data_IF_753849898042
#
_entry.id   IF_753849898042
#
_cell.length_a   1.000
_cell.length_b   1.000
_cell.length_c   1.000
_cell.angle_alpha   90.00
_cell.angle_beta   90.00
_cell.angle_gamma   90.00
#
_symmetry.space_group_name_H-M   'P 1'
#
loop_
_entity.id
_entity.type
_entity.pdbx_description
1 polymer ?
#
# COMPACT_ATOMS: atom_id res chain seq x y z
N UNK A 1 2.55 5.77 -0.33
CA UNK A 1 3.52 5.64 -0.77
C UNK A 1 4.81 6.29 -0.34
N UNK A 2 4.91 7.03 0.50
CA UNK A 2 6.06 7.20 1.15
C UNK A 2 6.87 6.21 1.59
N UNK A 3 6.40 4.79 2.32
CA UNK A 3 7.22 3.72 2.81
C UNK A 3 7.45 2.83 1.19
N UNK A 4 6.40 3.24 0.51
CA UNK A 4 6.89 2.15 -0.84
C UNK A 4 7.94 2.97 -1.85
N UNK A 5 8.06 4.08 -1.59
CA UNK A 5 9.11 4.69 -2.53
C UNK A 5 10.66 4.96 -1.84
N UNK A 6 10.49 4.87 -0.62
CA UNK A 6 11.12 4.94 0.75
C UNK A 6 12.44 3.49 0.62
N UNK A 7 11.28 2.67 0.29
CA UNK A 7 11.94 0.82 0.35
C UNK A 7 12.43 0.47 -0.69
N UNK A 8 11.60 1.23 -2.13
CA UNK A 8 12.06 0.50 -3.40
C UNK A 8 12.93 1.46 -4.25
N UNK A 9 13.68 2.87 -3.47
CA UNK A 9 14.01 3.60 -4.35
C UNK A 9 15.21 3.88 -3.33
N UNK A 10 16.59 4.36 -4.18
CA UNK A 10 17.43 4.97 -3.33
C UNK A 10 16.92 6.54 -2.30
N UNK A 11 15.84 7.36 -2.28
CA UNK A 11 15.27 8.30 -1.84
C UNK A 11 14.16 8.20 -0.54
N UNK A 12 14.69 9.00 0.46
CA UNK A 12 13.74 8.77 1.78
C UNK A 12 12.94 10.09 1.53
N UNK A 13 11.72 9.72 1.23
CA UNK A 13 10.35 10.42 1.72
C UNK A 13 9.40 10.25 2.66
N UNK A 14 9.66 11.47 3.76
CA UNK A 14 8.69 11.11 4.60
C UNK A 14 6.95 11.62 4.07
N UNK A 15 6.35 10.54 4.64
CA UNK A 15 4.79 11.22 5.27
C UNK A 15 4.06 12.53 4.81
N UNK A 16 4.62 14.17 5.39
CA UNK A 16 4.39 15.43 5.00
C UNK A 16 5.33 15.70 3.62
N UNK A 17 6.39 15.28 3.00
CA UNK A 17 6.54 15.57 1.77
C UNK A 17 6.02 14.95 0.75
N UNK A 18 5.10 13.91 1.00
CA UNK A 18 4.81 12.86 -0.46
C UNK A 18 3.32 13.89 -0.13
N UNK A 19 2.67 13.93 0.71
CA UNK A 19 1.25 14.94 0.94
C UNK A 19 1.47 16.40 0.13
N UNK A 20 2.46 16.89 0.52
CA UNK A 20 2.80 18.06 -0.40
C UNK A 20 3.38 18.01 -2.20
N UNK A 21 3.67 16.94 -2.13
CA UNK A 21 3.93 16.59 -3.58
C UNK A 21 2.91 16.08 -4.10
N UNK A 22 1.61 15.26 -3.31
CA UNK A 22 0.81 14.94 -4.30
C UNK A 22 -0.49 15.95 -4.02
N UNK A 23 -0.47 16.82 -3.00
CA UNK A 23 -1.47 18.46 -3.20
C UNK A 23 -0.68 19.15 -4.38
N UNK A 24 0.52 19.31 -4.71
CA UNK A 24 1.05 19.97 -6.08
C UNK A 24 0.32 19.28 -7.44
N UNK A 25 0.62 18.21 -7.39
CA UNK A 25 0.41 17.38 -8.58
C UNK A 25 -1.25 16.94 -8.78
N UNK A 26 -2.34 17.38 -8.21
CA UNK A 26 -3.42 17.25 -8.00
C UNK A 26 -4.09 15.94 -7.65
N UNK A 27 -3.05 15.35 -7.03
CA UNK A 27 -3.55 13.95 -6.22
C UNK A 27 -4.26 14.45 -4.46
N UNK A 28 -4.29 15.13 -4.33
CA UNK A 28 -5.51 15.72 -2.94
C UNK A 28 -6.82 15.80 -3.43
N UNK A 29 -7.36 14.51 -2.64
CA UNK A 29 -8.96 14.87 -2.44
C UNK A 29 -9.21 15.70 -1.34
N UNK A 30 -9.96 16.57 -1.57
CA UNK A 30 -10.25 17.44 0.11
C UNK A 30 -11.49 17.11 0.52
N UNK A 31 -10.87 16.94 1.99
CA UNK A 31 -11.71 16.62 2.79
C UNK A 31 -11.45 14.35 3.08
N UNK A 32 -10.97 13.77 2.31
CA UNK A 32 -11.28 12.54 1.90
C UNK A 32 -9.67 11.60 1.50
N UNK A 33 -8.07 12.89 2.00
CA UNK A 33 -7.45 12.07 1.79
C UNK A 33 -6.27 12.51 0.49
N UNK A 34 -6.34 11.09 -0.63
CA UNK A 34 -5.64 11.15 -1.52
C UNK A 34 -6.68 10.26 -2.68
N UNK A 35 -6.30 10.77 -3.90
CA UNK A 35 -6.85 9.94 -5.17
C UNK A 35 -6.29 8.40 -5.24
N UNK A 36 -6.76 7.78 -5.75
CA UNK A 36 -6.41 6.52 -6.25
C UNK A 36 -5.13 6.28 -7.19
N UNK A 37 -5.06 7.69 -7.64
CA UNK A 37 -4.69 8.09 -9.30
C UNK A 37 -3.16 8.35 -8.65
N UNK A 38 -3.02 8.48 -7.27
CA UNK A 38 -1.50 8.92 -6.94
C UNK A 38 -1.02 7.63 -6.84
N UNK A 39 -1.00 6.81 -6.79
CA UNK A 39 -0.51 5.50 -6.63
C UNK A 39 0.13 5.21 -7.99
N UNK A 40 -0.38 4.95 -9.02
CA UNK A 40 0.65 4.89 -10.58
C UNK A 40 0.80 6.46 -10.62
N UNK A 41 0.54 7.41 -9.84
CA UNK A 41 1.13 8.86 -10.71
C UNK A 41 2.87 8.66 -9.50
N UNK A 42 2.70 8.59 -8.45
CA UNK A 42 4.02 8.37 -7.88
C UNK A 42 4.54 7.34 -7.88
N UNK A 43 4.37 6.27 -8.47
CA UNK A 43 5.23 5.16 -9.25
C UNK A 43 6.03 5.73 -10.55
N UNK A 44 4.88 6.03 -11.18
CA UNK A 44 5.95 6.71 -12.32
C UNK A 44 6.76 8.24 -12.10
N UNK A 45 6.29 8.66 -10.77
CA UNK A 45 7.40 10.14 -11.06
C UNK A 45 8.72 9.62 -10.46
N UNK A 46 8.48 8.45 -9.25
CA UNK A 46 9.84 7.71 -8.49
C UNK A 46 9.99 7.12 -9.53
N UNK A 47 10.08 6.65 -10.78
CA UNK A 47 10.71 5.49 -11.53
C UNK A 47 10.50 3.95 -11.11
N UNK A 48 9.25 3.69 -10.73
CA UNK A 48 8.95 2.92 -10.41
C UNK A 48 7.83 2.08 -10.98
N UNK A 49 7.66 1.51 -11.87
CA UNK A 49 6.58 0.33 -12.42
C UNK A 49 5.60 0.21 -11.49
N UNK A 50 4.24 -0.13 -11.93
CA UNK A 50 3.03 -0.70 -10.75
C UNK A 50 2.22 -1.44 -11.86
N UNK A 51 1.38 -2.37 -11.71
CA UNK A 51 0.59 -3.26 -12.30
C UNK A 51 -0.68 -3.44 -11.12
N UNK A 52 -1.73 -3.55 -11.79
CA UNK A 52 -3.18 -3.93 -10.60
C UNK A 52 -3.13 -5.49 -10.22
N UNK A 53 -3.76 -5.47 -9.36
CA UNK A 53 -4.13 -6.56 -8.79
C UNK A 53 -5.52 -6.98 -8.34
N UNK A 54 -6.31 -7.87 -9.11
CA UNK A 54 -7.65 -7.91 -8.94
C UNK A 54 -7.85 -9.07 -7.65
N UNK A 55 -9.28 -8.69 -7.07
CA UNK A 55 -9.66 -9.22 -6.00
C UNK A 55 -9.48 -10.99 -6.23
N UNK A 56 -9.82 -11.15 -6.97
CA UNK A 56 -10.05 -12.54 -7.45
C UNK A 56 -8.50 -13.28 -7.83
N UNK A 57 -7.47 -12.57 -8.22
CA UNK A 57 -5.84 -12.47 -8.39
C UNK A 57 -4.72 -12.88 -7.28
N UNK A 58 -5.51 -13.77 -6.15
CA UNK A 58 -5.12 -14.04 -4.69
C UNK A 58 -3.81 -15.10 -4.76
N UNK A 59 -4.03 -15.82 -5.79
CA UNK A 59 -2.70 -16.49 -5.79
C UNK A 59 -1.89 -15.63 -6.71
N UNK A 60 -1.82 -14.48 -7.35
CA UNK A 60 -0.55 -13.39 -7.89
C UNK A 60 -0.37 -12.79 -6.59
N UNK A 61 -1.41 -12.00 -6.22
CA UNK A 61 -0.82 -11.51 -4.39
C UNK A 61 0.15 -12.12 -4.19
N UNK A 62 -0.05 -13.24 -3.53
CA UNK A 62 1.18 -14.03 -2.69
C UNK A 62 2.47 -14.35 -3.47
N UNK A 63 2.37 -14.99 -4.99
CA UNK A 63 3.21 -14.79 -5.83
C UNK A 63 4.31 -13.56 -5.96
N UNK A 64 3.43 -12.35 -5.71
CA UNK A 64 3.91 -11.13 -5.94
C UNK A 64 4.73 -10.47 -4.80
N UNK A 65 4.30 -10.69 -3.40
CA UNK A 65 5.05 -10.76 -2.00
C UNK A 65 5.95 -11.48 -1.93
N UNK A 66 5.77 -13.01 -2.33
CA UNK A 66 7.10 -13.98 -2.34
C UNK A 66 7.74 -13.65 -3.06
N UNK A 67 8.13 -13.21 -3.88
CA UNK A 67 9.01 -11.90 -5.11
C UNK A 67 9.82 -11.16 -4.48
N UNK A 68 9.64 -10.89 -3.66
CA UNK A 68 9.80 -9.40 -2.60
C UNK A 68 9.25 -7.80 -2.74
N UNK A 69 8.10 -8.02 -4.07
CA UNK A 69 7.83 -6.86 -4.25
C UNK A 69 6.58 -6.15 -3.02
N UNK A 70 6.20 -5.02 -3.10
CA UNK A 70 5.21 -4.35 -2.38
C UNK A 70 3.88 -4.35 -2.81
N UNK A 71 3.46 -4.41 -2.30
CA UNK A 71 1.57 -4.12 -2.88
C UNK A 71 0.70 -3.06 -1.94
N UNK A 72 0.33 -1.79 -2.62
CA UNK A 72 -0.43 -0.96 -2.04
C UNK A 72 -2.08 -1.34 -2.15
N UNK A 73 -2.28 -1.78 -1.04
CA UNK A 73 -3.25 -2.53 -0.33
C UNK A 73 -4.34 -1.46 -0.25
N UNK A 74 -6.16 -1.16 -1.46
CA UNK A 74 -6.75 -0.10 -1.14
C UNK A 74 -8.00 -0.65 -0.41
N UNK A 75 -8.30 -0.07 0.89
CA UNK A 75 -9.22 -1.12 1.86
C UNK A 75 -10.41 -0.39 1.86
N UNK A 76 -11.70 -1.25 1.82
CA UNK A 76 -13.18 -0.39 1.97
C UNK A 76 -12.96 -0.91 3.33
N UNK A 77 -14.47 -0.33 4.18
CA UNK A 77 -15.10 -0.78 4.97
C UNK A 77 -15.04 -2.19 5.60
N UNK A 78 -14.08 -2.40 6.55
CA UNK A 78 -13.91 -3.41 7.18
C UNK A 78 -12.86 -3.96 8.30
N UNK A 79 -12.10 -4.61 9.00
CA UNK A 79 -11.06 -5.39 9.45
C UNK A 79 -10.13 -3.54 9.78
N UNK A 80 -9.92 -3.22 8.83
CA UNK A 80 -8.28 -2.17 9.48
C UNK A 80 -9.00 -0.73 9.02
N UNK A 81 -10.40 -0.25 8.45
CA UNK A 81 -11.10 0.53 8.63
C UNK A 81 -12.52 0.65 8.85
N UNK A 82 -12.77 1.89 9.57
CA UNK A 82 -14.61 2.05 8.83
C UNK A 82 -14.67 3.10 7.83
N UNK A 83 -14.01 3.54 6.87
CA UNK A 83 -14.40 4.46 5.59
C UNK A 83 -12.92 3.63 4.41
N UNK A 84 -12.53 4.38 3.53
CA UNK A 84 -11.32 3.51 2.89
C UNK A 84 -10.16 3.96 3.42
N UNK A 85 -8.92 3.08 3.26
CA UNK A 85 -7.79 3.32 3.63
C UNK A 85 -6.77 2.63 2.93
N UNK A 86 -5.61 3.15 2.57
CA UNK A 86 -4.15 2.94 2.14
C UNK A 86 -3.40 1.85 2.95
N UNK A 87 -3.01 0.63 2.64
CA UNK A 87 -1.83 0.45 3.87
C UNK A 87 -0.59 -0.42 2.37
N UNK A 88 0.39 -0.77 2.94
CA UNK A 88 1.60 -1.56 2.13
C UNK A 88 1.39 -2.88 2.75
N UNK A 89 1.29 -3.99 1.56
CA UNK A 89 1.59 -5.35 2.22
C UNK A 89 2.67 -5.57 1.72
N UNK A 90 3.73 -6.11 2.61
CA UNK A 90 5.24 -5.89 2.68
C UNK A 90 6.14 -7.59 2.75
N UNK A 91 5.31 -8.41 2.49
CA UNK A 91 5.78 -9.94 2.37
C UNK A 91 4.55 -11.23 2.63
N UNK A 92 5.13 -12.03 2.87
CA UNK A 92 4.16 -13.25 2.70
C UNK A 92 5.46 -14.18 3.74
N UNK A 93 4.54 -14.76 5.09
CA UNK A 93 5.39 -15.57 6.13
C UNK A 93 5.25 -16.97 4.75
N UNK A 94 6.08 -18.13 6.05
CA UNK A 94 6.37 -19.66 5.44
C UNK A 94 5.22 -20.05 6.07
N UNK A 95 4.36 -19.06 6.75
CA UNK A 95 2.98 -20.20 7.56
C UNK A 95 1.97 -19.76 6.21
N UNK A 96 2.22 -18.46 5.40
CA UNK A 96 1.22 -18.22 4.11
C UNK A 96 0.30 -16.83 4.74
N UNK A 97 1.15 -16.53 5.87
CA UNK A 97 0.20 -14.97 6.58
C UNK A 97 0.87 -14.10 5.89
N UNK A 98 0.22 -12.59 5.68
CA UNK A 98 0.52 -11.29 5.26
C UNK A 98 0.81 -10.72 5.99
N UNK A 99 2.04 -10.11 5.77
CA UNK A 99 2.43 -8.87 6.49
C UNK A 99 2.49 -7.48 5.90
N UNK A 100 1.66 -6.97 6.57
CA UNK A 100 1.22 -5.13 6.60
C UNK A 100 2.57 -4.07 7.33
N UNK A 101 2.37 -3.06 6.23
CA UNK A 101 3.23 -2.22 7.26
C UNK A 101 1.71 -0.84 6.74
N UNK A 102 1.28 -0.50 7.89
CA UNK A 102 -0.34 -0.05 8.13
C UNK A 102 0.19 1.37 8.95
N UNK A 103 -0.02 2.65 8.13
CA UNK A 103 0.58 4.15 8.11
C UNK A 103 -0.47 4.46 9.15
N UNK A 104 -1.65 3.93 9.63
CA UNK A 104 -2.29 4.20 10.80
C UNK A 104 -2.16 3.36 12.21
N UNK A 105 -1.41 2.48 12.01
CA UNK A 105 -1.25 1.71 13.35
C UNK A 105 0.18 0.37 13.23
N UNK A 106 0.89 1.29 14.22
CA UNK A 106 2.58 -0.16 14.50
C UNK A 106 1.92 -1.36 14.72
N UNK A 107 0.91 -0.74 15.85
CA UNK A 107 0.83 -2.29 16.26
C UNK A 107 -0.02 -3.39 14.99
N UNK A 108 -0.53 -2.85 13.89
CA UNK A 108 -0.87 -3.67 13.16
C UNK A 108 0.26 -4.16 12.44
N UNK A 109 1.05 -3.19 12.14
CA UNK A 109 2.38 -3.96 11.54
C UNK A 109 3.44 -4.62 11.94
N UNK A 110 3.22 -5.04 13.30
CA UNK A 110 3.57 -6.00 13.94
C UNK A 110 3.34 -7.47 13.83
N UNK A 111 1.86 -7.49 13.49
CA UNK A 111 1.16 -8.59 13.23
C UNK A 111 0.88 -9.01 12.15
N UNK A 112 0.75 -10.84 11.85
CA UNK A 112 0.80 -11.22 10.84
C UNK A 112 -0.73 -11.52 10.45
N UNK A 113 -1.42 -11.69 9.14
CA UNK A 113 -2.60 -11.70 9.18
C UNK A 113 -3.37 -12.76 7.63
N UNK A 114 -4.25 -13.03 8.23
CA UNK A 114 -4.85 -14.62 7.41
C UNK A 114 -5.25 -13.22 5.46
N UNK A 115 -5.07 -14.10 4.52
CA UNK A 115 -5.18 -13.32 3.55
C UNK A 115 -6.18 -13.62 3.46
N UNK A 116 -7.38 -14.09 3.88
CA UNK A 116 -8.83 -13.77 3.97
C UNK A 116 -9.38 -12.24 4.69
N UNK A 117 -8.64 -11.95 5.48
CA UNK A 117 -8.57 -10.80 6.14
C UNK A 117 -8.58 -9.68 5.28
N UNK A 118 -7.79 -9.71 4.48
CA UNK A 118 -6.90 -9.04 3.61
C UNK A 118 -8.04 -8.83 2.12
N UNK A 119 -8.63 -10.22 1.59
CA UNK A 119 -9.35 -9.91 0.37
C UNK A 119 -10.81 -10.01 0.70
N UNK A 120 -11.18 -9.29 2.19
CA UNK A 120 -12.68 -8.91 2.25
C UNK A 120 -13.39 -8.29 1.76
#
# INVERSE_FOLDING_TARGET
MSIVVSSLTDQTVDPPTMAEWAYENGYWCSGNGSYHTLIPGAAKHFGLSCESIGLDESQKLVDTLSSGKLVVALMAKGYFTTSGHYMVLRGVTKDGKILVADPASVSRSKQEWDLSIILN
#
